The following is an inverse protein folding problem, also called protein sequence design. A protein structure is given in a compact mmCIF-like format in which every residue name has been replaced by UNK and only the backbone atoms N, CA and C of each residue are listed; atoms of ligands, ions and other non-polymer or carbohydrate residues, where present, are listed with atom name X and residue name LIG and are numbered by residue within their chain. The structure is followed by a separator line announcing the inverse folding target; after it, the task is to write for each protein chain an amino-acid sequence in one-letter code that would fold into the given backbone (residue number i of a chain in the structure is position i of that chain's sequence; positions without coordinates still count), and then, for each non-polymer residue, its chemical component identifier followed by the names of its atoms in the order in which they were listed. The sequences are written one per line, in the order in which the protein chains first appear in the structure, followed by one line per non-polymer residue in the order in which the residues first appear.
data_IF_516879124564
#
_entry.id   IF_516879124564
#
_cell.length_a   1.000
_cell.length_b   1.000
_cell.length_c   1.000
_cell.angle_alpha   90.00
_cell.angle_beta   90.00
_cell.angle_gamma   90.00
#
_symmetry.space_group_name_H-M   'P 1'
#
loop_
_entity.id
_entity.type
_entity.pdbx_description
1 polymer ?
#
# COMPACT_ATOMS: atom_id res chain seq x y z
N UNK A 1 -8.79 1.73 -19.17
CA UNK A 1 -7.42 1.26 -18.97
C UNK A 1 -7.30 -0.06 -19.12
N UNK A 2 -6.86 -0.43 -20.68
CA UNK A 2 -6.52 -2.21 -21.05
C UNK A 2 -5.46 -2.80 -20.18
N UNK A 3 -5.91 -3.33 -19.38
CA UNK A 3 -4.79 -4.13 -18.05
C UNK A 3 -3.69 -4.68 -19.02
N UNK A 4 -2.62 -4.19 -19.11
CA UNK A 4 -1.11 -4.50 -19.68
C UNK A 4 -0.52 -5.81 -18.78
N UNK A 5 0.11 -6.84 -19.61
CA UNK A 5 -0.04 -8.03 -18.66
C UNK A 5 1.33 -7.97 -18.08
N UNK A 6 2.00 -8.36 -16.79
CA UNK A 6 3.37 -7.75 -16.23
C UNK A 6 4.36 -8.64 -16.75
N UNK A 7 5.39 -7.58 -17.11
CA UNK A 7 6.91 -8.08 -18.16
C UNK A 7 7.72 -8.62 -16.77
N UNK A 8 8.74 -9.08 -16.79
CA UNK A 8 9.67 -9.26 -16.71
C UNK A 8 10.81 -8.12 -16.39
N UNK A 9 10.81 -7.45 -17.45
CA UNK A 9 11.48 -5.86 -17.77
C UNK A 9 10.47 -4.75 -16.73
N UNK A 10 9.06 -4.85 -16.80
CA UNK A 10 8.71 -3.97 -16.17
C UNK A 10 8.79 -4.64 -13.99
N UNK A 11 9.02 -5.72 -14.44
CA UNK A 11 9.25 -5.88 -12.54
C UNK A 11 10.54 -5.59 -12.07
N UNK A 12 11.60 -5.81 -12.85
CA UNK A 12 12.91 -4.74 -12.78
C UNK A 12 12.75 -3.54 -12.54
N UNK A 13 11.97 -2.91 -13.70
CA UNK A 13 12.17 -1.21 -13.29
C UNK A 13 11.57 -0.90 -11.90
N UNK A 14 10.14 -1.67 -11.60
CA UNK A 14 9.75 -1.41 -10.33
C UNK A 14 10.38 -1.82 -9.49
N UNK A 15 11.22 -2.69 -9.67
CA UNK A 15 12.17 -3.19 -7.98
C UNK A 15 13.21 -2.01 -7.63
N UNK A 16 13.74 -1.81 -9.29
CA UNK A 16 14.68 -0.31 -8.95
C UNK A 16 13.95 0.91 -8.51
N UNK A 17 12.69 1.40 -8.61
CA UNK A 17 12.23 2.26 -8.15
C UNK A 17 11.87 1.78 -6.52
N UNK A 18 11.54 0.89 -5.81
CA UNK A 18 11.07 0.82 -4.66
C UNK A 18 12.47 0.17 -3.86
N UNK A 19 13.73 0.19 -4.41
CA UNK A 19 14.98 0.57 -3.92
C UNK A 19 15.08 1.74 -2.58
N UNK A 20 15.54 1.40 -1.49
CA UNK A 20 15.40 1.77 -0.37
C UNK A 20 14.49 2.35 -0.18
N UNK A 21 12.91 2.12 -0.12
CA UNK A 21 11.68 2.47 -0.11
C UNK A 21 10.94 1.34 0.91
N UNK A 22 11.46 -0.09 0.47
CA UNK A 22 10.42 -1.15 1.02
C UNK A 22 12.04 -2.13 1.94
N UNK A 23 11.20 -2.81 2.81
CA UNK A 23 12.09 -3.65 3.41
C UNK A 23 12.43 -5.05 2.25
N UNK A 24 13.53 -5.56 2.33
CA UNK A 24 13.69 -6.94 2.11
C UNK A 24 13.41 -7.66 2.42
N UNK A 25 12.23 -8.19 2.44
CA UNK A 25 11.82 -9.12 3.17
C UNK A 25 12.33 -10.49 2.87
N UNK A 26 12.27 -11.53 4.44
CA UNK A 26 13.00 -13.13 3.97
C UNK A 26 11.49 -13.85 3.28
N UNK A 27 12.13 -14.82 2.55
CA UNK A 27 11.55 -15.82 2.17
C UNK A 27 11.53 -17.16 2.99
N UNK A 28 10.42 -17.41 3.74
CA UNK A 28 11.17 -18.42 5.05
C UNK A 28 9.75 -19.77 4.74
N UNK A 29 10.77 -20.95 4.90
CA UNK A 29 10.19 -22.29 4.89
C UNK A 29 9.09 -22.30 6.04
N UNK A 30 7.73 -22.59 5.45
CA UNK A 30 7.10 -22.73 6.66
C UNK A 30 6.92 -24.87 7.07
N UNK A 31 7.19 -25.00 7.95
CA UNK A 31 7.35 -26.17 8.24
C UNK A 31 6.07 -27.06 8.36
N UNK A 32 4.73 -26.39 9.12
CA UNK A 32 3.91 -26.64 9.80
C UNK A 32 2.84 -26.72 8.22
N UNK A 33 2.61 -25.74 7.71
CA UNK A 33 2.27 -26.23 6.45
C UNK A 33 2.56 -26.62 5.48
N UNK A 34 4.03 -27.25 5.43
CA UNK A 34 4.64 -27.95 4.48
C UNK A 34 4.46 -29.46 4.62
N UNK A 35 4.17 -29.61 5.88
CA UNK A 35 4.05 -30.93 6.45
C UNK A 35 2.10 -31.32 6.25
N UNK A 36 1.68 -30.35 6.72
CA UNK A 36 0.07 -30.63 6.73
C UNK A 36 -0.51 -30.27 4.99
N UNK A 37 0.44 -29.40 4.11
CA UNK A 37 -0.07 -29.97 2.82
C UNK A 37 1.01 -31.02 1.49
N UNK A 38 1.85 -31.47 2.23
CA UNK A 38 2.57 -32.44 1.78
C UNK A 38 3.45 -31.98 0.73
N UNK A 39 4.18 -30.57 0.67
CA UNK A 39 4.74 -29.81 -0.20
C UNK A 39 5.85 -28.63 0.82
N UNK A 40 6.74 -28.17 0.10
CA UNK A 40 7.39 -27.25 0.54
C UNK A 40 7.00 -25.62 0.19
N UNK A 41 6.53 -25.50 1.45
CA UNK A 41 5.48 -24.36 1.63
C UNK A 41 6.17 -22.85 1.96
N UNK A 42 6.76 -21.37 0.84
CA UNK A 42 7.43 -20.45 1.08
C UNK A 42 6.33 -19.61 2.23
N UNK A 43 6.56 -18.85 2.95
CA UNK A 43 6.25 -17.56 3.08
C UNK A 43 6.74 -16.51 2.74
N UNK A 44 6.59 -15.62 2.03
CA UNK A 44 7.67 -14.27 1.86
C UNK A 44 6.42 -13.36 3.08
N UNK A 45 7.61 -12.95 3.67
CA UNK A 45 7.23 -11.90 4.96
C UNK A 45 6.88 -10.90 5.10
N UNK A 46 5.68 -10.27 4.11
CA UNK A 46 5.78 -9.24 3.42
C UNK A 46 4.75 -7.92 4.75
N UNK A 47 4.55 -9.50 5.89
CA UNK A 47 4.54 -8.46 7.75
C UNK A 47 5.05 -7.60 8.33
N UNK A 48 6.26 -7.76 7.67
CA UNK A 48 7.57 -7.11 7.96
C UNK A 48 7.49 -6.06 7.35
N UNK A 49 7.12 -5.04 6.28
CA UNK A 49 7.01 -3.98 5.57
C UNK A 49 6.43 -3.07 6.70
N UNK A 50 7.42 -2.02 6.75
CA UNK A 50 6.99 -1.28 7.54
C UNK A 50 4.88 -0.57 7.86
N UNK A 51 4.39 -0.77 6.75
CA UNK A 51 2.86 -1.01 6.47
C UNK A 51 2.07 -2.38 6.91
N UNK A 52 3.31 -3.09 7.41
CA UNK A 52 2.86 -4.80 7.74
C UNK A 52 1.66 -5.53 6.28
N UNK A 53 2.60 -5.15 5.21
CA UNK A 53 1.47 -5.53 3.85
C UNK A 53 2.41 -5.34 2.57
N UNK A 54 2.32 -6.14 1.68
CA UNK A 54 3.00 -5.65 0.18
C UNK A 54 2.43 -4.56 -0.14
N UNK A 55 1.38 -3.84 0.20
CA UNK A 55 0.57 -2.80 -0.99
C UNK A 55 1.46 -1.91 -0.56
N UNK A 56 2.26 -1.56 0.10
CA UNK A 56 3.43 -0.09 -0.36
C UNK A 56 3.85 -0.15 -1.68
N UNK A 57 4.10 -1.58 -2.29
CA UNK A 57 4.53 -1.99 -3.36
C UNK A 57 4.44 -1.19 -4.65
N UNK A 58 3.10 -1.30 -4.42
CA UNK A 58 2.12 -0.99 -5.43
C UNK A 58 1.51 0.42 -5.29
N UNK A 59 1.37 0.59 -4.43
CA UNK A 59 1.02 2.44 -4.08
C UNK A 59 2.15 3.26 -4.20
N UNK A 60 3.41 2.76 -3.74
CA UNK A 60 4.44 3.79 -4.25
C UNK A 60 4.99 3.34 -5.71
N UNK A 61 5.56 2.62 -6.31
CA UNK A 61 5.52 1.96 -7.39
C UNK A 61 4.55 3.59 -8.62
N UNK A 62 3.62 3.26 -8.50
CA UNK A 62 2.78 4.06 -9.14
C UNK A 62 2.77 5.45 -9.11
N UNK A 63 2.56 5.75 -7.59
CA UNK A 63 2.54 7.07 -7.22
C UNK A 63 4.02 7.92 -7.49
N UNK A 64 4.97 6.77 -7.53
CA UNK A 64 6.44 7.95 -7.95
C UNK A 64 6.41 7.83 -9.23
N UNK A 65 5.44 7.71 -10.42
CA UNK A 65 5.49 7.65 -11.87
C UNK A 65 4.58 8.76 -12.23
N UNK A 66 4.01 9.37 -10.90
CA UNK A 66 2.91 10.82 -11.54
C UNK A 66 3.92 11.47 -12.12
N UNK A 67 3.51 12.27 -13.26
CA UNK A 67 3.77 13.58 -13.99
C UNK A 67 3.50 14.52 -12.58
N UNK A 68 4.98 16.13 -12.65
CA UNK A 68 4.27 17.35 -11.82
C UNK A 68 3.26 17.97 -11.46
N UNK A 69 1.84 17.61 -12.92
CA UNK A 69 0.74 18.29 -12.75
C UNK A 69 0.21 17.20 -11.59
N UNK A 70 0.23 16.33 -12.10
CA UNK A 70 -0.95 14.73 -11.13
C UNK A 70 0.24 15.34 -9.99
N UNK A 71 1.10 15.17 -9.54
CA UNK A 71 1.51 15.65 -8.36
C UNK A 71 0.97 16.76 -7.21
N UNK A 72 1.20 17.87 -8.41
CA UNK A 72 0.44 19.17 -7.62
C UNK A 72 -0.99 19.44 -7.21
N UNK A 73 -1.71 18.29 -8.30
CA UNK A 73 -3.08 18.40 -8.01
C UNK A 73 -3.42 17.25 -6.85
N UNK A 74 -2.52 16.55 -6.45
CA UNK A 74 -2.68 15.24 -5.28
C UNK A 74 -3.59 13.78 -5.60
N UNK A 75 -3.70 12.99 -4.74
CA UNK A 75 -4.02 11.72 -5.04
C UNK A 75 -5.15 11.25 -4.12
N UNK A 76 -6.48 10.37 -3.79
CA UNK A 76 -7.12 10.04 -3.92
C UNK A 76 -7.29 8.38 -3.39
N UNK A 77 -7.66 8.58 -2.37
CA UNK A 77 -7.83 6.90 -2.42
C UNK A 77 -8.95 6.45 -1.25
N UNK A 78 -10.22 5.54 -1.58
CA UNK A 78 -10.99 5.00 -0.56
C UNK A 78 -10.31 3.40 0.04
N UNK A 79 -10.37 3.46 1.21
CA UNK A 79 -9.53 2.48 2.24
C UNK A 79 -9.28 2.49 3.73
N UNK A 80 -10.07 1.40 4.29
CA UNK A 80 -10.23 1.37 5.54
C UNK A 80 -8.95 0.52 6.05
N UNK A 81 -8.07 0.06 4.85
CA UNK A 81 -7.14 -1.35 5.74
C UNK A 81 -5.38 -0.93 5.26
N UNK A 82 -4.93 -2.32 4.46
CA UNK A 82 -3.56 -2.28 4.05
C UNK A 82 -3.34 -1.08 3.03
N UNK A 83 -3.67 -0.81 1.87
CA UNK A 83 -4.07 -0.21 0.62
C UNK A 83 -3.87 1.13 1.38
N UNK A 84 -4.59 1.95 2.20
CA UNK A 84 -4.59 3.12 2.46
C UNK A 84 -3.28 3.10 4.07
N UNK A 85 -2.62 2.43 4.62
CA UNK A 85 -1.26 2.52 4.89
C UNK A 85 -0.13 2.69 4.07
N UNK A 86 0.02 1.89 3.17
CA UNK A 86 0.88 2.23 1.85
C UNK A 86 0.76 3.12 1.08
N UNK A 87 -0.62 3.44 0.95
CA UNK A 87 -0.87 4.97 0.28
C UNK A 87 -0.59 6.08 1.03
N UNK A 88 -0.71 6.22 2.33
CA UNK A 88 -0.72 7.13 3.14
C UNK A 88 1.16 7.31 3.70
N UNK A 89 2.25 6.12 3.35
CA UNK A 89 3.36 6.07 3.02
C UNK A 89 4.24 6.66 2.29
N UNK A 90 3.24 6.03 1.35
CA UNK A 90 3.97 6.67 -0.11
C UNK A 90 3.69 8.27 0.06
N UNK A 91 2.51 8.69 -0.13
CA UNK A 91 2.23 10.34 0.33
C UNK A 91 3.61 11.19 0.82
N UNK A 92 3.87 10.40 2.16
CA UNK A 92 4.59 11.35 3.04
C UNK A 92 5.92 11.35 2.33
N UNK A 93 6.13 10.01 1.63
CA UNK A 93 8.09 9.86 0.92
C UNK A 93 7.84 10.95 -0.21
N UNK A 94 6.49 10.65 -1.25
CA UNK A 94 7.38 11.60 -2.27
C UNK A 94 6.33 13.23 -2.33
N UNK A 95 6.23 13.16 -0.75
CA UNK A 95 5.71 14.46 -0.48
C UNK A 95 4.21 15.52 -1.43
N UNK A 96 3.28 14.03 -1.57
CA UNK A 96 2.26 14.25 -2.94
C UNK A 96 0.82 14.68 -1.51
N UNK A 97 0.40 15.42 -1.94
CA UNK A 97 -1.07 15.29 -0.47
C UNK A 97 -1.79 14.39 -0.65
N UNK A 98 -2.74 13.88 -0.90
CA UNK A 98 -3.51 12.87 -0.47
C UNK A 98 -4.56 12.67 0.43
N UNK A 99 -5.68 12.50 -0.01
CA UNK A 99 -6.91 11.84 0.94
C UNK A 99 -7.35 10.39 0.90
N UNK A 100 -7.79 10.63 2.13
CA UNK A 100 -7.94 8.75 2.48
C UNK A 100 -9.50 9.27 3.13
N UNK A 101 -10.43 8.20 2.46
CA UNK A 101 -11.67 7.88 2.47
C UNK A 101 -11.99 6.76 3.40
N UNK A 102 -12.58 7.27 4.25
CA UNK A 102 -12.60 5.61 5.38
C UNK A 102 -13.89 5.57 5.90
N UNK A 103 -14.81 4.54 6.35
CA UNK A 103 -16.12 4.14 6.55
C UNK A 103 -16.11 4.56 8.32
N UNK A 104 -16.74 5.57 8.66
CA UNK A 104 -16.81 6.03 9.97
C UNK A 104 -16.74 4.98 11.36
N UNK A 105 -16.84 3.41 10.74
CA UNK A 105 -16.96 2.32 11.48
C UNK A 105 -15.83 1.88 11.79
N UNK A 106 -14.66 2.59 10.82
CA UNK A 106 -13.25 2.26 10.87
C UNK A 106 -12.57 2.11 12.09
N UNK A 107 -11.84 0.53 12.68
CA UNK A 107 -11.51 1.45 14.03
C UNK A 107 -10.33 2.42 14.15
N UNK A 108 -10.10 2.88 15.32
CA UNK A 108 -9.05 3.59 15.58
C UNK A 108 -7.92 3.47 15.25
N UNK A 109 -7.67 2.36 15.36
CA UNK A 109 -6.08 1.85 15.65
C UNK A 109 -5.86 2.03 13.79
N UNK A 110 -6.35 1.14 13.12
CA UNK A 110 -6.08 2.09 11.45
C UNK A 110 -6.28 3.28 10.87
N UNK A 111 -7.20 4.15 11.66
CA UNK A 111 -6.99 5.11 11.59
C UNK A 111 -5.76 6.01 11.92
N UNK A 112 -5.43 5.92 13.27
CA UNK A 112 -4.14 6.54 13.78
C UNK A 112 -2.91 5.68 12.94
N UNK A 113 -2.68 4.89 12.27
CA UNK A 113 -1.66 3.79 11.77
C UNK A 113 -1.52 5.01 10.32
N UNK A 114 -2.63 5.01 9.96
CA UNK A 114 -2.43 5.92 8.51
C UNK A 114 -2.49 7.18 8.89
N UNK A 115 -2.38 8.20 9.81
CA UNK A 115 -2.46 9.11 9.89
C UNK A 115 -0.63 9.54 10.42
N UNK A 116 -0.35 8.26 11.66
CA UNK A 116 0.97 8.45 11.52
C UNK A 116 2.02 8.03 10.20
N UNK A 117 1.68 7.17 9.10
CA UNK A 117 2.32 6.79 7.92
C UNK A 117 2.43 8.17 6.97
N UNK A 118 1.15 8.86 7.24
CA UNK A 118 0.98 10.15 5.91
C UNK A 118 1.38 11.45 6.58
N UNK A 119 1.56 11.04 7.89
CA UNK A 119 1.76 13.08 8.53
C UNK A 119 1.08 13.87 8.27
N UNK A 120 1.48 14.93 7.50
CA UNK A 120 0.88 16.35 7.13
C UNK A 120 0.91 15.87 6.09
N UNK A 121 0.82 15.24 5.23
CA UNK A 121 0.44 14.83 3.39
C UNK A 121 -0.61 14.17 3.25
N UNK A 122 -1.30 13.39 4.37
CA UNK A 122 -2.75 13.08 4.39
C UNK A 122 -3.42 13.42 5.26
N UNK A 123 -5.02 13.48 4.95
CA UNK A 123 -6.10 13.84 5.16
C UNK A 123 -7.05 13.02 5.05
N UNK A 124 -7.48 12.33 6.49
CA UNK A 124 -8.48 11.41 6.42
C UNK A 124 -9.62 12.31 6.27
N UNK A 125 -10.98 11.18 6.10
CA UNK A 125 -12.62 11.74 5.56
C UNK A 125 -13.12 10.60 5.85
N UNK A 126 -13.51 10.72 6.98
CA UNK A 126 -14.97 9.40 7.63
C UNK A 126 -16.11 10.09 6.73
N UNK A 127 -16.45 8.98 6.31
CA UNK A 127 -18.31 9.12 5.38
C UNK A 127 -18.60 7.88 5.11
N UNK A 128 -19.58 7.64 5.39
CA UNK A 128 -20.60 6.50 5.00
C UNK A 128 -20.20 5.45 6.21
N UNK A 129 -20.98 4.30 6.41
CA UNK A 129 -20.86 3.12 6.91
C UNK A 129 -20.48 1.37 6.58
N UNK A 130 -19.85 1.91 5.03
CA UNK A 130 -19.06 0.90 4.34
C UNK A 130 -18.11 1.30 3.64
N UNK A 131 -17.59 0.32 3.12
CA UNK A 131 -16.50 0.93 1.93
C UNK A 131 -17.14 1.44 0.84
N UNK A 132 -17.99 1.00 0.36
CA UNK A 132 -18.59 0.49 -1.12
C UNK A 132 -19.12 2.44 -0.91
N UNK A 133 -19.83 3.10 0.51
CA UNK A 133 -20.24 4.12 0.83
C UNK A 133 -19.22 5.18 0.53
N UNK A 134 -17.96 5.00 0.80
CA UNK A 134 -16.94 5.55 1.28
C UNK A 134 -16.21 5.75 -0.28
N UNK A 135 -16.34 5.02 -0.76
CA UNK A 135 -15.94 4.81 -2.53
C UNK A 135 -16.92 5.80 -3.98
N UNK A 136 -18.13 5.94 -3.07
CA UNK A 136 -18.92 7.08 -4.27
C UNK A 136 -18.70 8.14 -4.11
#
# INVERSE_FOLDING_TARGET
MTATTPTTQGILKAAKVLENVIETTPLKLNEHLSEEFGAKIYLKREDLQVVRSYKIRGAYNFMSQLNSAQKKIGVVCASAGNHAQGFAMSCSILKIKGVVFMPVTTPKQKITAVERLGKKYVEIVLIGDTYDDAKS
#
